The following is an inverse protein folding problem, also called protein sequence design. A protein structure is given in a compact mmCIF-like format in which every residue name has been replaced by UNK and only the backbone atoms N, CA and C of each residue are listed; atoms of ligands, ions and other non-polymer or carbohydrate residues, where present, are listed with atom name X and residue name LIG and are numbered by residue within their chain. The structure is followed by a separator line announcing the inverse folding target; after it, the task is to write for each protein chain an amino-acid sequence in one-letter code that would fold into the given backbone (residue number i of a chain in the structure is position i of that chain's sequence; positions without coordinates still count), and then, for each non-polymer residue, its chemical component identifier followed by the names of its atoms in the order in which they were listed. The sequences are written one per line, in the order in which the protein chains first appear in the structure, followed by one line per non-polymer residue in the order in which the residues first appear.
data_IF_745784524340
#
_entry.id   IF_745784524340
#
_cell.length_a   1.000
_cell.length_b   1.000
_cell.length_c   1.000
_cell.angle_alpha   90.00
_cell.angle_beta   90.00
_cell.angle_gamma   90.00
#
_symmetry.space_group_name_H-M   'P 1'
#
loop_
_entity.id
_entity.type
_entity.pdbx_description
1 polymer ?
#
# COMPACT_ATOMS: atom_id res chain seq x y z
N UNK A 1 -2.23 -20.55 9.56
CA UNK A 1 -0.99 -20.05 9.10
C UNK A 1 -0.99 -18.29 9.52
N UNK A 2 -0.05 -17.70 10.01
CA UNK A 2 0.10 -16.54 11.18
C UNK A 2 0.38 -15.59 10.25
N UNK A 3 -0.45 -14.48 10.81
CA UNK A 3 -1.12 -13.03 10.25
C UNK A 3 -0.10 -12.18 11.18
N UNK A 4 1.29 -12.63 10.48
CA UNK A 4 2.61 -11.13 10.71
C UNK A 4 2.08 -10.26 9.45
N UNK A 5 0.79 -9.10 9.81
CA UNK A 5 0.99 -7.94 9.36
C UNK A 5 0.64 -8.02 7.91
N UNK A 6 -0.20 -8.17 6.80
CA UNK A 6 -0.42 -8.20 5.34
C UNK A 6 0.03 -6.75 5.43
N UNK A 7 1.43 -6.55 4.96
CA UNK A 7 1.94 -5.17 4.29
C UNK A 7 1.12 -4.67 3.53
N UNK A 8 0.57 -5.35 3.03
CA UNK A 8 -0.40 -4.73 1.41
C UNK A 8 -1.31 -3.77 2.38
N UNK A 9 -2.10 -4.77 3.68
CA UNK A 9 -3.38 -3.92 3.87
C UNK A 9 -3.05 -2.89 4.77
N UNK A 10 -1.41 -2.95 5.68
CA UNK A 10 -1.11 -1.82 6.63
C UNK A 10 -0.43 -1.07 5.58
N UNK A 11 -0.45 -1.06 4.25
CA UNK A 11 0.17 0.25 3.51
C UNK A 11 -1.02 1.05 2.71
N UNK A 12 -1.88 0.30 2.21
CA UNK A 12 -3.45 0.45 1.90
C UNK A 12 -4.10 1.62 3.16
N UNK A 13 -4.05 1.18 4.46
CA UNK A 13 -5.04 1.88 5.34
C UNK A 13 -3.88 2.48 5.88
N UNK A 14 -2.40 3.13 6.05
CA UNK A 14 -1.68 4.17 5.79
C UNK A 14 -1.51 4.95 5.13
N UNK A 15 -1.61 4.82 3.50
CA UNK A 15 -1.88 6.16 2.51
C UNK A 15 -3.59 5.98 3.00
N UNK A 16 -4.67 5.48 3.38
CA UNK A 16 -5.55 6.07 3.20
C UNK A 16 -6.05 7.08 4.59
N UNK A 17 -5.25 6.80 5.18
CA UNK A 17 -5.41 7.35 6.57
C UNK A 17 -4.26 8.97 6.30
N UNK A 18 -3.12 9.13 5.59
CA UNK A 18 -2.51 10.08 5.15
C UNK A 18 -3.44 10.61 4.11
N UNK A 19 -3.67 9.86 3.17
CA UNK A 19 -4.59 11.10 2.16
C UNK A 19 -5.87 11.73 2.89
N UNK A 20 -6.66 11.00 3.90
CA UNK A 20 -7.76 11.33 4.30
C UNK A 20 -7.38 13.11 5.37
N UNK A 21 -5.98 12.51 6.33
CA UNK A 21 -5.92 14.11 7.22
C UNK A 21 -5.45 15.25 6.41
N UNK A 22 -5.17 14.75 5.52
CA UNK A 22 -4.92 16.23 4.31
C UNK A 22 -5.64 15.98 3.21
N UNK A 23 -6.99 16.14 3.15
CA UNK A 23 -8.02 16.16 2.69
C UNK A 23 -7.80 15.60 1.27
N UNK A 24 -6.94 15.00 0.49
CA UNK A 24 -6.71 14.31 -0.40
C UNK A 24 -7.05 12.91 -0.92
N UNK A 25 -8.10 12.27 -0.16
CA UNK A 25 -8.76 11.29 -0.21
C UNK A 25 -9.78 11.31 -0.91
N UNK A 26 -10.82 10.65 -1.89
CA UNK A 26 -12.03 11.06 -2.46
C UNK A 26 -12.75 10.30 -1.44
N UNK A 27 -14.14 10.45 -1.32
CA UNK A 27 -15.28 9.98 -0.63
C UNK A 27 -15.77 8.74 -1.15
N UNK A 28 -16.05 7.73 -0.42
CA UNK A 28 -15.94 6.22 -1.37
C UNK A 28 -15.14 5.58 -1.71
N UNK A 29 -13.60 5.66 -1.18
CA UNK A 29 -12.39 5.75 -1.84
C UNK A 29 -12.08 4.07 -0.76
N UNK A 30 -12.08 3.04 -1.54
CA UNK A 30 -11.50 0.91 -1.16
C UNK A 30 -11.22 0.68 -2.22
N UNK A 31 -10.63 -0.37 -1.79
CA UNK A 31 -9.87 -1.24 -2.73
C UNK A 31 -10.45 -3.13 -2.82
N UNK A 32 -10.68 -3.57 -3.25
CA UNK A 32 -10.44 -4.97 -3.01
C UNK A 32 -9.00 -5.73 -3.84
N UNK A 33 -8.06 -6.19 -2.94
CA UNK A 33 -6.99 -6.47 -3.33
C UNK A 33 -6.50 -8.16 -3.12
N UNK A 34 -5.96 -8.62 -4.17
CA UNK A 34 -5.52 -10.18 -4.23
C UNK A 34 -4.34 -9.57 -4.83
N UNK A 35 -3.32 -11.11 -4.35
CA UNK A 35 -1.46 -10.98 -4.74
C UNK A 35 -1.83 -12.18 -5.34
N UNK A 36 -1.47 -12.66 -6.79
CA UNK A 36 -1.12 -14.17 -6.94
C UNK A 36 0.69 -13.66 -6.49
N UNK A 37 1.08 -14.25 -5.63
CA UNK A 37 2.10 -14.55 -5.41
C UNK A 37 2.97 -15.91 -5.89
N UNK A 38 3.51 -15.81 -7.04
CA UNK A 38 5.07 -16.64 -7.63
C UNK A 38 5.77 -16.56 -6.98
N UNK A 39 6.64 -15.76 -6.27
CA UNK A 39 8.10 -15.52 -5.68
C UNK A 39 7.30 -16.27 -4.26
N UNK A 40 8.29 -17.31 -3.97
CA UNK A 40 8.48 -18.29 -3.06
C UNK A 40 9.14 -17.19 -1.46
N UNK A 41 7.87 -17.33 -0.06
CA UNK A 41 8.46 -16.98 0.99
C UNK A 41 9.83 -16.60 1.75
N UNK A 42 10.36 -15.96 2.31
CA UNK A 42 11.51 -15.87 2.96
C UNK A 42 13.20 -15.95 2.44
N UNK A 43 13.00 -15.77 1.32
CA UNK A 43 15.13 -15.40 0.81
C UNK A 43 15.18 -14.54 0.98
N UNK A 44 14.93 -13.48 1.46
CA UNK A 44 15.93 -11.88 2.04
C UNK A 44 15.27 -11.32 0.65
N UNK A 45 14.73 -12.06 -0.03
CA UNK A 45 14.51 -10.75 -1.50
C UNK A 45 13.21 -9.91 -1.36
N UNK A 46 12.93 -8.98 -0.31
CA UNK A 46 12.03 -7.71 -0.09
C UNK A 46 10.24 -8.15 -0.91
N UNK A 47 10.19 -9.14 -1.01
CA UNK A 47 8.92 -9.86 -1.27
C UNK A 47 7.95 -8.97 -0.68
N UNK A 48 7.81 -8.53 0.78
CA UNK A 48 6.74 -7.92 1.43
C UNK A 48 6.78 -6.44 1.76
N UNK A 49 7.87 -5.92 1.43
CA UNK A 49 8.02 -4.12 1.09
C UNK A 49 8.11 -3.83 -0.23
N UNK A 50 7.98 -4.68 -1.16
CA UNK A 50 8.10 -4.60 -2.70
C UNK A 50 6.39 -4.63 -2.85
N UNK A 51 5.71 -5.65 -2.61
CA UNK A 51 4.18 -5.42 -2.44
C UNK A 51 3.49 -4.16 -1.67
N UNK A 52 3.94 -3.87 -0.46
CA UNK A 52 3.27 -2.51 0.08
C UNK A 52 3.82 -1.39 -0.86
N UNK A 53 5.30 -1.27 -1.23
CA UNK A 53 5.26 -0.47 -2.23
C UNK A 53 5.10 0.46 -3.16
N UNK A 54 4.15 -1.55 -4.00
CA UNK A 54 3.23 -1.29 -5.14
C UNK A 54 1.89 -1.03 -4.57
N UNK A 55 1.36 -1.37 -3.58
CA UNK A 55 -0.08 -1.40 -2.75
C UNK A 55 0.08 0.46 -2.81
N UNK A 56 1.15 1.28 -2.31
CA UNK A 56 1.28 2.65 -2.41
C UNK A 56 1.07 3.11 -3.25
N UNK A 57 1.98 3.34 -4.18
CA UNK A 57 1.83 3.78 -5.85
C UNK A 57 0.54 3.86 -6.46
N UNK A 58 0.04 2.17 -6.68
CA UNK A 58 -1.66 2.07 -7.11
C UNK A 58 -2.38 2.63 -6.79
N UNK A 59 -2.33 2.70 -5.49
CA UNK A 59 -4.28 2.84 -4.57
C UNK A 59 -3.81 5.06 -4.73
N UNK A 60 -2.62 5.44 -4.60
CA UNK A 60 -2.72 6.74 -4.49
C UNK A 60 -2.48 7.06 -5.74
N UNK A 61 -2.32 6.37 -7.05
CA UNK A 61 -2.84 6.72 -8.34
C UNK A 61 -4.22 6.36 -9.06
N UNK A 62 -4.82 5.03 -8.12
CA UNK A 62 -6.52 5.12 -8.41
C UNK A 62 -7.10 5.77 -7.78
N UNK A 63 -7.00 6.04 -6.38
CA UNK A 63 -7.77 6.70 -5.78
C UNK A 63 -7.68 8.69 -6.34
N UNK A 64 -6.13 8.96 -6.88
CA UNK A 64 -5.80 10.11 -7.49
C UNK A 64 -5.44 10.92 -6.24
N UNK A 65 -5.17 10.00 -5.35
CA UNK A 65 -4.94 11.07 -4.07
C UNK A 65 -3.62 12.04 -4.04
N UNK A 66 -2.86 12.64 -5.34
CA UNK A 66 -1.77 13.16 -5.39
C UNK A 66 -0.81 13.40 -4.83
N UNK A 67 -0.41 12.22 -3.88
CA UNK A 67 1.10 12.38 -2.82
C UNK A 67 2.00 12.39 -4.16
N UNK A 68 2.96 12.97 -3.42
CA UNK A 68 4.00 12.76 -4.24
C UNK A 68 5.23 11.29 -3.67
N UNK A 69 6.19 11.04 -4.70
CA UNK A 69 6.63 10.16 -4.62
C UNK A 69 7.63 9.96 -3.41
N UNK A 70 7.93 10.96 -3.10
CA UNK A 70 8.79 10.89 -1.78
C UNK A 70 7.75 10.82 -0.81
N UNK A 71 6.98 11.59 -0.49
CA UNK A 71 5.98 11.11 0.22
C UNK A 71 5.55 9.81 0.40
N UNK A 72 5.40 8.90 -0.52
CA UNK A 72 5.06 7.64 -0.51
C UNK A 72 6.25 6.69 -0.23
N UNK A 73 7.39 7.38 0.05
CA UNK A 73 8.75 6.49 0.03
C UNK A 73 8.82 6.96 1.63
N UNK A 74 8.51 8.06 2.07
CA UNK A 74 8.24 8.30 3.43
C UNK A 74 7.59 6.76 4.82
N UNK A 75 6.48 6.08 3.92
CA UNK A 75 5.58 5.79 4.27
C UNK A 75 5.70 3.96 4.17
N UNK A 76 6.63 3.75 2.77
CA UNK A 76 7.90 2.57 2.59
C UNK A 76 8.59 1.71 3.32
#
# INVERSE_FOLDING_TARGET
MEHEDNLIVRAARLLMKTAADSGRLPTGSGADISIDKRLPMGGGLGGGSSNAATVLVALNHLWQCGLSMDELAEMG
#
